data_IF_239967880665
#
_entry.id   IF_239967880665
#
_cell.length_a   1.000
_cell.length_b   1.000
_cell.length_c   1.000
_cell.angle_alpha   90.00
_cell.angle_beta   90.00
_cell.angle_gamma   90.00
#
_symmetry.space_group_name_H-M   'P 1'
#
loop_
_entity.id
_entity.type
_entity.pdbx_description
1 polymer ?
#
# COMPACT_ATOMS: atom_id res chain seq x y z
N UNK A 1 -11.72 -15.61 14.25
CA UNK A 1 -10.05 -16.01 13.83
C UNK A 1 -10.41 -15.28 12.26
N UNK A 2 -9.09 -14.33 12.17
CA UNK A 2 -8.85 -13.93 10.51
C UNK A 2 -8.95 -15.25 9.60
N UNK A 3 -9.45 -15.75 8.29
CA UNK A 3 -9.13 -16.79 7.69
C UNK A 3 -7.89 -16.85 7.17
N UNK A 4 -6.82 -16.04 7.24
CA UNK A 4 -5.66 -16.23 7.10
C UNK A 4 -4.50 -16.82 8.22
N UNK A 5 -5.21 -17.01 9.22
CA UNK A 5 -4.87 -17.55 10.35
C UNK A 5 -5.43 -19.35 10.35
N UNK A 6 -6.71 -19.64 9.61
CA UNK A 6 -7.15 -21.14 9.34
C UNK A 6 -6.96 -21.33 8.14
N UNK A 7 -6.01 -20.85 7.22
CA UNK A 7 -5.74 -21.32 5.77
C UNK A 7 -4.11 -21.57 5.82
N UNK A 8 -3.36 -21.30 7.11
CA UNK A 8 -1.79 -21.63 7.99
C UNK A 8 -2.40 -23.24 7.85
N UNK A 9 -3.44 -23.84 8.28
CA UNK A 9 -3.45 -25.17 8.18
C UNK A 9 -3.30 -25.81 7.39
N UNK A 10 -3.17 -25.61 6.44
CA UNK A 10 -3.08 -26.62 4.86
C UNK A 10 -1.51 -26.95 5.10
N UNK A 11 -0.90 -28.20 5.45
CA UNK A 11 0.29 -28.99 5.04
C UNK A 11 1.21 -28.39 3.83
N UNK A 12 0.56 -28.08 3.02
CA UNK A 12 0.79 -27.97 1.60
C UNK A 12 0.62 -26.95 0.87
N UNK A 13 1.51 -25.64 0.79
CA UNK A 13 0.49 -24.77 0.12
C UNK A 13 1.28 -24.55 -1.72
N UNK A 14 0.67 -24.34 -2.62
CA UNK A 14 1.27 -24.45 -4.46
C UNK A 14 1.14 -22.86 -4.42
N UNK A 15 2.68 -22.36 -4.76
CA UNK A 15 3.04 -20.84 -5.27
C UNK A 15 3.18 -20.68 -6.34
N UNK A 16 2.50 -19.93 -7.11
CA UNK A 16 2.31 -19.93 -8.63
C UNK A 16 3.37 -18.83 -9.19
N UNK A 17 3.81 -18.95 -10.01
CA UNK A 17 4.80 -18.09 -10.93
C UNK A 17 5.70 -16.50 -9.80
N UNK A 18 6.10 -16.69 -8.86
CA UNK A 18 6.57 -16.22 -7.85
C UNK A 18 8.17 -16.81 -8.41
N UNK A 19 8.47 -15.28 -8.52
CA UNK A 19 10.12 -14.77 -8.90
C UNK A 19 11.04 -15.52 -7.70
N UNK A 20 12.32 -16.04 -8.06
CA UNK A 20 13.33 -16.46 -7.30
C UNK A 20 13.90 -16.03 -6.45
N UNK A 21 13.50 -14.16 -6.23
CA UNK A 21 13.91 -13.41 -5.11
C UNK A 21 12.81 -13.61 -4.12
N UNK A 22 11.18 -13.71 -4.42
CA UNK A 22 9.95 -13.37 -3.55
C UNK A 22 9.88 -15.36 -2.88
N UNK A 23 10.85 -16.33 -3.61
CA UNK A 23 10.43 -17.82 -3.02
C UNK A 23 10.55 -17.78 -1.40
N UNK A 24 12.06 -17.12 -1.01
CA UNK A 24 12.54 -17.61 0.54
C UNK A 24 10.76 -16.65 1.07
N UNK A 25 11.03 -15.74 0.45
CA UNK A 25 9.82 -14.78 1.33
C UNK A 25 8.72 -15.38 1.55
N UNK A 26 7.98 -15.54 0.26
CA UNK A 26 6.75 -16.73 0.05
C UNK A 26 6.81 -17.97 1.59
N UNK A 27 8.33 -18.66 1.85
CA UNK A 27 8.55 -19.76 2.30
C UNK A 27 8.03 -19.18 4.40
N UNK A 28 8.29 -17.77 4.64
CA UNK A 28 8.20 -17.33 5.42
C UNK A 28 7.45 -16.67 6.04
N UNK A 29 6.15 -16.69 4.92
CA UNK A 29 4.59 -16.14 5.30
C UNK A 29 3.96 -17.36 5.36
N UNK A 30 4.26 -18.75 5.34
CA UNK A 30 3.81 -19.56 5.62
C UNK A 30 4.73 -20.56 6.73
N UNK A 31 4.91 -20.93 7.99
CA UNK A 31 5.97 -21.24 8.18
C UNK A 31 5.46 -22.57 8.87
N UNK A 32 4.10 -23.17 8.76
CA UNK A 32 3.97 -24.26 9.21
C UNK A 32 3.67 -24.94 7.89
N UNK A 33 4.05 -24.56 6.73
CA UNK A 33 3.26 -25.81 5.66
C UNK A 33 4.61 -25.57 4.54
N UNK A 34 4.26 -26.97 4.13
CA UNK A 34 5.57 -27.04 2.66
C UNK A 34 5.16 -26.50 1.79
N UNK A 35 5.40 -25.33 0.99
CA UNK A 35 5.80 -24.50 -0.09
C UNK A 35 6.40 -24.98 -1.04
N UNK A 36 5.28 -25.73 -2.26
CA UNK A 36 5.89 -25.70 -3.75
C UNK A 36 5.40 -24.60 -4.40
N UNK A 37 6.87 -24.17 -5.09
CA UNK A 37 6.57 -23.39 -6.34
C UNK A 37 6.48 -24.15 -7.84
N UNK A 38 5.25 -23.82 -8.47
CA UNK A 38 4.60 -24.23 -9.92
C UNK A 38 4.45 -23.32 -10.76
N UNK A 39 4.61 -23.17 -12.05
CA UNK A 39 4.80 -22.32 -13.03
C UNK A 39 3.30 -22.88 -13.97
N UNK A 40 2.44 -23.70 -13.36
CA UNK A 40 1.04 -24.03 -14.11
C UNK A 40 0.06 -23.96 -12.85
N UNK A 41 -1.06 -23.19 -13.35
CA UNK A 41 -2.30 -23.46 -12.31
C UNK A 41 -2.46 -25.01 -12.35
N UNK A 42 -2.52 -25.67 -13.38
CA UNK A 42 -2.69 -26.88 -13.13
C UNK A 42 -3.04 -28.13 -12.96
N UNK A 43 -1.00 -27.41 -12.08
CA UNK A 43 -0.25 -28.19 -11.34
C UNK A 43 -0.49 -28.28 -9.73
N UNK A 44 -2.00 -27.32 -9.34
CA UNK A 44 -3.03 -27.42 -8.05
C UNK A 44 -3.80 -28.59 -8.23
N UNK A 45 -3.38 -29.29 -7.13
CA UNK A 45 -4.41 -30.77 -6.63
C UNK A 45 -5.73 -30.17 -6.83
N UNK A 46 -6.88 -31.01 -6.82
CA UNK A 46 -8.14 -30.51 -6.11
C UNK A 46 -8.54 -30.66 -4.52
N UNK A 47 -8.75 -29.42 -4.21
CA UNK A 47 -8.80 -29.27 -2.79
C UNK A 47 -7.57 -28.74 -2.07
N UNK A 48 -6.77 -28.05 -3.03
CA UNK A 48 -5.19 -27.98 -2.57
C UNK A 48 -4.98 -26.83 -2.09
N UNK A 49 -4.72 -25.29 -1.13
CA UNK A 49 -4.45 -23.91 -1.77
C UNK A 49 -3.82 -23.66 -2.80
N UNK A 50 -4.22 -22.37 -2.94
CA UNK A 50 -2.80 -21.80 -4.05
C UNK A 50 -2.31 -20.45 -3.90
N UNK A 51 -1.63 -19.98 -3.54
CA UNK A 51 -0.97 -18.77 -3.10
C UNK A 51 -0.59 -18.07 -4.59
N UNK A 52 -0.87 -16.56 -4.98
CA UNK A 52 -0.67 -15.73 -6.17
C UNK A 52 -0.73 -14.82 -5.51
N UNK A 53 0.31 -14.17 -6.47
CA UNK A 53 0.60 -12.43 -6.16
C UNK A 53 -0.39 -11.45 -6.50
N UNK A 54 -0.92 -11.28 -5.73
CA UNK A 54 -2.38 -9.58 -5.77
C UNK A 54 -3.18 -10.15 -6.85
N UNK A 55 -3.55 -9.48 -7.70
CA UNK A 55 -4.37 -9.77 -8.76
C UNK A 55 -3.62 -10.23 -10.28
N UNK A 56 -2.44 -10.84 -9.88
CA UNK A 56 -1.97 -11.76 -11.25
C UNK A 56 -3.43 -12.37 -11.58
N UNK A 57 -3.23 -13.07 -12.80
CA UNK A 57 -4.67 -13.76 -13.53
C UNK A 57 -4.01 -15.18 -13.68
N UNK A 58 -4.68 -15.82 -12.98
CA UNK A 58 -4.93 -17.20 -12.73
C UNK A 58 -5.10 -17.89 -13.80
N UNK A 59 -4.11 -18.33 -15.08
CA UNK A 59 -4.23 -19.17 -16.12
C UNK A 59 -4.83 -20.35 -16.41
N UNK A 60 -5.64 -20.68 -17.43
CA UNK A 60 -6.09 -22.08 -16.84
C UNK A 60 -7.39 -22.33 -16.18
N UNK A 61 -7.68 -23.95 -16.24
CA UNK A 61 -8.95 -24.07 -14.97
C UNK A 61 -7.77 -25.26 -13.93
N UNK A 62 -8.54 -24.22 -12.95
CA UNK A 62 -8.38 -24.89 -11.40
C UNK A 62 -8.88 -26.22 -10.87
N UNK A 63 -8.14 -27.13 -10.43
CA UNK A 63 -9.09 -28.14 -9.92
C UNK A 63 -9.90 -27.94 -8.83
N UNK A 64 -11.29 -29.04 -9.47
CA UNK A 64 -12.13 -28.76 -8.15
C UNK A 64 -11.69 -28.38 -6.57
N UNK A 65 -12.62 -27.18 -5.72
CA UNK A 65 -12.30 -27.27 -4.35
C UNK A 65 -10.89 -26.36 -4.13
N UNK A 66 -10.31 -25.96 -5.17
CA UNK A 66 -8.77 -25.17 -4.84
C UNK A 66 -9.18 -24.09 -4.11
N UNK A 67 -8.70 -23.71 -2.63
CA UNK A 67 -8.79 -22.40 -1.94
C UNK A 67 -7.41 -20.84 -2.80
N UNK A 68 -7.78 -20.36 -2.75
CA UNK A 68 -6.65 -19.17 -3.22
C UNK A 68 -6.64 -18.05 -2.13
N UNK A 69 -5.31 -18.02 -2.29
CA UNK A 69 -4.94 -17.04 -1.24
C UNK A 69 -3.98 -16.16 -2.00
N UNK A 70 -4.63 -14.98 -1.77
CA UNK A 70 -3.64 -13.26 -2.58
C UNK A 70 -2.68 -12.59 -1.81
N UNK A 71 -1.57 -13.10 -1.92
CA UNK A 71 -0.40 -12.21 -1.25
C UNK A 71 -0.15 -10.74 -1.83
N UNK A 72 0.29 -9.89 -1.27
CA UNK A 72 0.61 -8.55 -1.34
C UNK A 72 1.97 -7.87 0.03
N UNK A 73 2.65 -6.88 -0.88
CA UNK A 73 3.16 -6.59 0.29
C UNK A 73 2.08 -5.28 1.12
N UNK A 74 2.72 -5.45 2.87
CA UNK A 74 1.54 -5.02 3.67
C UNK A 74 2.12 -3.25 3.37
N UNK A 75 1.52 -2.66 4.76
CA UNK A 75 1.29 -1.12 4.97
C UNK A 75 2.70 -0.40 5.06
N UNK A 76 2.93 -1.20 6.18
CA UNK A 76 4.26 -0.80 6.59
C UNK A 76 5.80 -1.46 6.13
N UNK A 77 6.42 -0.72 5.00
CA UNK A 77 6.91 -1.52 4.26
C UNK A 77 8.39 -1.32 4.38
N UNK A 78 9.05 -0.18 3.85
CA UNK A 78 10.60 -0.65 3.74
C UNK A 78 11.34 0.88 3.87
N UNK A 79 12.11 1.19 3.87
CA UNK A 79 13.06 2.09 3.77
C UNK A 79 13.68 2.25 2.24
N UNK A 80 13.60 2.68 1.38
CA UNK A 80 13.83 2.77 -0.32
C UNK A 80 12.42 2.27 -0.96
N UNK A 81 12.84 2.48 -1.80
CA UNK A 81 11.13 2.05 -2.93
C UNK A 81 11.68 0.06 -3.28
N UNK A 82 10.14 -0.59 -3.50
CA UNK A 82 10.38 -1.94 -4.11
C UNK A 82 10.73 -2.40 -5.09
N UNK A 83 11.34 -1.21 -5.76
CA UNK A 83 11.80 -1.35 -7.36
C UNK A 83 13.51 -1.48 -7.08
N UNK A 84 13.71 -1.21 -5.76
CA UNK A 84 15.35 -1.39 -5.84
C UNK A 84 15.32 -2.83 -4.88
N UNK A 85 14.58 -3.78 -4.83
CA UNK A 85 14.41 -5.46 -4.24
C UNK A 85 14.44 -5.12 -2.92
N UNK A 86 13.89 -4.07 -2.47
CA UNK A 86 13.62 -3.83 -0.83
C UNK A 86 12.90 -4.73 -0.72
N UNK A 87 13.45 -5.88 0.38
CA UNK A 87 12.41 -6.78 1.19
C UNK A 87 11.47 -5.75 1.93
N UNK A 88 10.03 -5.89 1.64
CA UNK A 88 8.82 -5.49 2.84
C UNK A 88 9.34 -6.43 4.12
N UNK A 89 9.04 -5.56 5.26
CA UNK A 89 8.25 -6.22 6.46
C UNK A 89 7.13 -6.30 6.88
N UNK A 90 6.52 -6.09 5.93
CA UNK A 90 4.56 -6.51 6.25
C UNK A 90 3.94 -6.89 4.98
N UNK A 91 3.52 -8.35 5.06
CA UNK A 91 2.80 -8.60 4.31
C UNK A 91 1.47 -9.05 4.38
N UNK A 92 0.52 -9.16 3.26
CA UNK A 92 -0.64 -9.45 3.42
C UNK A 92 -1.06 -11.02 3.09
N UNK A 93 -1.61 -11.89 3.48
CA UNK A 93 -2.37 -12.88 2.79
C UNK A 93 -3.72 -12.79 2.75
N UNK A 94 -4.59 -12.85 1.63
CA UNK A 94 -6.18 -12.50 2.06
C UNK A 94 -6.56 -13.77 1.07
N UNK A 95 -7.56 -14.03 1.96
CA UNK A 95 -8.40 -15.98 1.17
C UNK A 95 -9.90 -15.27 0.39
N UNK A 96 -10.20 -14.05 0.11
CA UNK A 96 -11.38 -13.91 -0.12
C UNK A 96 -11.01 -12.33 -1.17
N UNK A 97 -10.33 -12.33 -1.16
CA UNK A 97 -10.33 -10.97 -2.19
C UNK A 97 -8.43 -10.47 -1.85
N UNK A 98 -8.75 -9.12 -1.81
CA UNK A 98 -7.51 -8.63 -2.18
C UNK A 98 -7.79 -7.05 -1.51
N UNK A 99 -6.67 -6.33 -0.58
CA UNK A 99 -7.50 -5.21 0.27
C UNK A 99 -8.22 -3.80 -0.90
N UNK A 100 -7.45 -3.70 -2.09
CA UNK A 100 -7.14 -2.87 -3.02
C UNK A 100 -8.26 -2.97 -4.10
N UNK A 101 -8.85 -4.52 -4.06
CA UNK A 101 -10.35 -4.68 -5.10
C UNK A 101 -11.51 -4.18 -4.57
N UNK A 102 -11.97 -2.94 -4.20
CA UNK A 102 -13.14 -2.61 -4.26
C UNK A 102 -14.46 -3.43 -4.90
N UNK A 103 -14.09 -4.40 -6.07
CA UNK A 103 -14.84 -4.93 -6.47
C UNK A 103 -15.79 -6.07 -5.72
N UNK A 104 -15.05 -6.70 -4.96
CA UNK A 104 -15.35 -7.72 -4.24
C UNK A 104 -14.57 -7.58 -3.06
N UNK A 105 -15.73 -8.45 -1.90
CA UNK A 105 -15.33 -8.33 -0.29
C UNK A 105 -13.95 -8.74 -0.25
N UNK A 106 -13.00 -8.50 0.16
CA UNK A 106 -11.52 -8.84 0.91
C UNK A 106 -11.55 -9.23 2.25
N UNK A 107 -10.73 -9.94 2.88
CA UNK A 107 -10.38 -10.56 4.57
C UNK A 107 -10.36 -8.96 5.56
N UNK A 108 -9.84 -8.38 4.82
CA UNK A 108 -9.98 -6.84 5.33
C UNK A 108 -11.21 -6.12 5.64
N UNK A 109 -12.17 -5.94 4.52
CA UNK A 109 -13.27 -5.47 4.33
C UNK A 109 -14.07 -6.81 5.36
N UNK A 110 -13.80 -7.88 5.29
CA UNK A 110 -14.61 -8.81 6.61
C UNK A 110 -14.49 -8.58 7.57
N UNK A 111 -13.31 -8.71 8.35
CA UNK A 111 -12.62 -8.45 9.75
C UNK A 111 -12.96 -6.59 10.17
N UNK A 112 -13.37 -5.59 9.00
CA UNK A 112 -12.74 -3.79 9.92
C UNK A 112 -15.14 -3.89 9.58
N UNK A 113 -15.36 -5.01 9.12
CA UNK A 113 -17.07 -4.92 9.10
C UNK A 113 -17.54 -5.89 10.31
N UNK A 114 -16.70 -6.58 10.60
CA UNK A 114 -17.16 -7.97 11.33
C UNK A 114 -16.73 -7.83 13.04
N UNK A 115 -15.50 -7.55 13.20
CA UNK A 115 -14.84 -7.42 14.69
C UNK A 115 -14.65 -6.45 15.72
N UNK A 116 -15.27 -7.46 16.85
CA UNK A 116 -15.09 -6.51 17.94
C UNK A 116 -14.19 -6.24 18.48
N UNK A 117 -13.33 -4.82 18.33
CA UNK A 117 -12.50 -4.21 19.11
C UNK A 117 -12.12 -3.88 20.57
N UNK A 118 -11.81 -4.61 21.28
CA UNK A 118 -10.85 -4.67 22.64
C UNK A 118 -10.60 -3.51 23.13
N UNK A 119 -11.02 -2.65 24.02
CA UNK A 119 -10.57 -1.48 24.34
C UNK A 119 -8.56 -1.58 24.45
N UNK A 120 -7.90 -2.94 24.94
CA UNK A 120 -6.84 -2.88 24.85
C UNK A 120 -6.07 -2.88 23.14
N UNK A 121 -6.93 -4.01 22.31
CA UNK A 121 -6.31 -3.69 21.18
C UNK A 121 -6.53 -2.22 20.65
N UNK A 122 -7.61 -1.24 20.90
CA UNK A 122 -7.66 0.15 20.43
C UNK A 122 -6.74 1.32 20.95
N UNK A 123 -6.16 0.90 22.42
CA UNK A 123 -5.06 1.63 22.57
C UNK A 123 -3.74 1.31 22.71
N UNK A 124 -3.79 0.04 22.42
CA UNK A 124 -2.35 -0.53 21.37
C UNK A 124 -1.84 0.45 19.77
N UNK A 125 -3.19 0.03 19.03
CA UNK A 125 -3.43 0.39 17.92
C UNK A 125 -2.79 1.95 17.96
N UNK A 126 -3.60 2.77 19.10
CA UNK A 126 -2.90 4.32 19.39
C UNK A 126 -1.82 4.65 19.76
N UNK A 127 -1.45 3.89 20.39
CA UNK A 127 0.39 3.47 20.73
C UNK A 127 1.18 3.50 19.26
N UNK A 128 0.77 2.60 18.71
CA UNK A 128 1.31 2.56 17.27
C UNK A 128 1.64 3.66 16.37
N UNK A 129 0.30 3.85 16.19
CA UNK A 129 -0.09 5.15 15.02
C UNK A 129 0.60 6.46 15.85
N UNK A 130 1.04 6.78 16.94
CA UNK A 130 1.49 8.04 17.66
C UNK A 130 3.14 7.45 16.90
N UNK A 131 3.55 6.35 17.41
CA UNK A 131 4.90 6.02 17.23
C UNK A 131 5.40 6.17 15.96
N UNK A 132 4.54 5.93 14.36
CA UNK A 132 4.49 5.98 13.13
C UNK A 132 4.76 7.46 12.90
N UNK A 133 3.43 8.12 13.20
CA UNK A 133 3.67 9.53 13.36
C UNK A 133 4.71 10.44 14.01
N UNK A 134 5.18 10.11 15.22
CA UNK A 134 6.62 10.38 15.87
C UNK A 134 7.73 10.40 14.75
N UNK A 135 7.77 9.26 14.54
CA UNK A 135 9.04 8.63 13.92
C UNK A 135 8.89 9.12 12.15
N UNK A 136 7.88 9.73 11.80
CA UNK A 136 7.54 10.39 10.39
C UNK A 136 7.34 9.24 9.89
N UNK A 137 7.52 8.15 9.71
CA UNK A 137 7.30 6.70 8.82
C UNK A 137 6.19 6.70 7.96
N UNK A 138 6.86 6.44 6.58
CA UNK A 138 5.90 6.52 5.52
C UNK A 138 5.87 4.96 4.81
N UNK A 139 5.42 4.92 3.87
CA UNK A 139 5.85 3.33 2.96
C UNK A 139 7.30 2.94 2.65
N UNK A 140 7.76 4.01 2.03
CA UNK A 140 8.98 3.92 1.29
C UNK A 140 10.09 4.72 2.34
N UNK A 141 9.58 5.76 3.22
CA UNK A 141 10.79 6.69 3.71
C UNK A 141 11.93 7.05 3.13
N UNK A 142 11.75 7.54 2.22
CA UNK A 142 12.23 8.54 0.97
C UNK A 142 12.31 9.91 0.80
N UNK A 143 12.81 11.06 0.65
CA UNK A 143 12.98 12.19 -0.01
C UNK A 143 13.84 12.77 1.07
N UNK A 144 14.65 13.47 1.28
CA UNK A 144 15.34 14.41 1.73
C UNK A 144 15.36 16.36 2.26
N UNK A 145 14.52 16.77 1.33
CA UNK A 145 14.14 18.05 1.54
C UNK A 145 12.66 18.15 2.17
N UNK A 146 12.36 19.19 3.13
CA UNK A 146 11.21 19.73 3.64
C UNK A 146 11.03 20.88 2.63
N UNK A 147 9.70 20.96 2.19
CA UNK A 147 8.44 21.51 1.27
C UNK A 147 8.15 23.03 2.27
N UNK A 148 8.36 24.14 1.79
CA UNK A 148 8.10 25.11 2.55
C UNK A 148 6.60 25.60 2.08
N UNK A 149 5.43 25.80 3.04
CA UNK A 149 4.12 25.99 2.59
C UNK A 149 4.55 27.54 2.09
N UNK A 150 3.49 27.94 1.27
CA UNK A 150 4.06 29.53 0.58
C UNK A 150 3.16 30.20 1.76
N UNK A 151 3.54 31.12 2.52
CA UNK A 151 2.84 32.04 3.54
C UNK A 151 1.54 32.46 3.08
N UNK A 152 1.53 33.21 2.42
CA UNK A 152 0.43 33.45 1.77
C UNK A 152 -1.07 32.98 1.55
N UNK A 153 -0.56 31.24 1.36
CA UNK A 153 -1.45 30.37 1.00
C UNK A 153 -3.05 30.41 2.07
N UNK A 154 -4.09 29.91 1.84
CA UNK A 154 -5.17 29.97 1.97
C UNK A 154 -5.15 27.78 2.71
N UNK A 155 -6.19 27.32 1.97
CA UNK A 155 -6.12 26.15 2.09
C UNK A 155 -5.01 25.37 1.23
N UNK A 156 -4.51 24.37 1.60
CA UNK A 156 -3.60 23.61 0.53
C UNK A 156 -3.75 21.93 0.65
N UNK A 157 -4.08 21.73 -0.65
CA UNK A 157 -4.39 20.28 -0.87
C UNK A 157 -3.32 19.47 -1.52
N UNK A 158 -2.97 18.61 -1.06
CA UNK A 158 -1.94 17.35 -1.77
C UNK A 158 -2.77 16.62 -2.51
N UNK A 159 -2.34 16.16 -3.56
CA UNK A 159 -2.75 15.28 -4.36
C UNK A 159 -1.39 14.35 -4.54
N UNK A 160 -1.15 12.75 -4.41
CA UNK A 160 -0.40 12.50 -4.48
C UNK A 160 -0.68 11.56 -5.75
N UNK A 161 0.66 11.31 -6.94
CA UNK A 161 0.39 10.45 -8.21
C UNK A 161 0.74 9.37 -7.85
N UNK A 162 -0.25 8.23 -8.85
CA UNK A 162 0.21 7.09 -8.57
C UNK A 162 0.77 6.24 -9.85
N UNK A 163 1.00 5.23 -10.06
CA UNK A 163 1.22 4.34 -11.14
C UNK A 163 0.17 3.97 -11.90
N UNK A 164 -0.22 4.95 -12.89
CA UNK A 164 -1.38 4.56 -13.67
C UNK A 164 -2.01 2.87 -14.09
N UNK A 165 -0.79 2.38 -13.99
CA UNK A 165 -0.62 0.37 -14.06
C UNK A 165 -0.56 0.11 -12.60
N UNK A 166 -1.22 0.81 -11.95
CA UNK A 166 -1.07 0.09 -10.25
C UNK A 166 -2.78 -0.58 -10.53
N UNK A 167 -2.86 -2.25 -9.87
CA UNK A 167 -3.92 -2.93 -9.40
C UNK A 167 -5.21 -2.32 -8.77
N UNK A 168 -4.73 -1.26 -8.03
CA UNK A 168 -5.23 -0.55 -6.60
C UNK A 168 -6.30 0.04 -7.35
N UNK A 169 -5.68 0.64 -8.47
CA UNK A 169 -6.35 1.70 -9.86
C UNK A 169 -7.58 1.20 -10.71
N UNK A 170 -6.94 -0.44 -11.15
CA UNK A 170 -7.82 -0.76 -12.12
C UNK A 170 -9.25 -1.32 -11.31
N UNK A 171 -8.65 -2.27 -9.64
CA UNK A 171 -9.27 -2.77 -9.08
C UNK A 171 -10.40 -2.04 -8.04
N UNK A 172 -9.79 -0.77 -7.70
CA UNK A 172 -10.25 0.47 -6.69
C UNK A 172 -11.10 1.82 -7.32
N UNK A 173 -10.46 2.13 -8.50
CA UNK A 173 -10.84 3.33 -8.78
C UNK A 173 -12.13 3.46 -10.08
N UNK A 174 -13.18 3.04 -9.56
CA UNK A 174 -14.58 2.84 -10.13
C UNK A 174 -14.50 4.15 -11.74
N UNK A 175 -14.62 5.32 -11.53
CA UNK A 175 -15.27 6.51 -12.44
C UNK A 175 -13.36 6.66 -12.93
N UNK A 176 -12.72 7.57 -11.98
CA UNK A 176 -11.13 8.58 -12.81
C UNK A 176 -10.22 7.35 -12.61
N UNK A 177 -8.97 7.35 -13.10
CA UNK A 177 -8.02 6.11 -13.51
C UNK A 177 -6.97 6.69 -13.45
N UNK A 178 -6.72 7.78 -13.54
CA UNK A 178 -5.84 9.11 -14.15
C UNK A 178 -5.41 9.91 -13.45
N UNK A 179 -3.80 10.00 -13.05
CA UNK A 179 -3.62 11.44 -12.61
C UNK A 179 -3.60 12.88 -12.77
N UNK A 180 -4.06 12.78 -14.00
CA UNK A 180 -4.67 14.15 -14.63
C UNK A 180 -5.99 14.28 -14.35
N UNK A 181 -6.75 13.61 -14.63
CA UNK A 181 -8.54 13.24 -14.26
C UNK A 181 -7.96 13.86 -12.73
N UNK A 182 -7.68 13.00 -12.11
CA UNK A 182 -7.71 13.39 -10.55
C UNK A 182 -7.51 14.96 -9.98
N UNK A 183 -6.34 15.59 -10.80
CA UNK A 183 -5.77 17.07 -10.85
C UNK A 183 -7.13 17.91 -11.13
N UNK A 184 -7.50 17.32 -12.34
CA UNK A 184 -8.54 18.39 -12.40
C UNK A 184 -9.94 18.28 -11.96
N UNK A 185 -10.32 17.14 -11.48
CA UNK A 185 -11.61 17.18 -10.28
C UNK A 185 -11.32 17.53 -8.89
N UNK A 186 -10.26 17.50 -8.57
CA UNK A 186 -9.32 18.38 -7.39
C UNK A 186 -9.86 19.73 -7.76
N UNK A 187 -9.52 20.80 -8.65
CA UNK A 187 -9.30 21.75 -9.07
C UNK A 187 -10.82 22.55 -9.41
N UNK A 188 -11.08 21.37 -10.11
CA UNK A 188 -12.75 21.67 -10.09
C UNK A 188 -13.82 22.12 -8.87
N UNK A 189 -13.64 21.17 -7.82
CA UNK A 189 -14.07 21.02 -6.42
C UNK A 189 -13.48 21.90 -5.75
N UNK A 190 -12.25 22.60 -5.95
CA UNK A 190 -11.34 23.55 -4.70
C UNK A 190 -10.96 24.67 -5.65
N UNK A 191 -11.27 25.66 -6.37
CA UNK A 191 -11.02 26.25 -7.45
C UNK A 191 -9.90 27.53 -6.47
N UNK A 192 -10.22 27.73 -5.38
CA UNK A 192 -9.77 28.54 -4.68
C UNK A 192 -8.17 28.29 -3.57
N UNK A 193 -8.17 26.42 -3.45
CA UNK A 193 -7.14 26.35 -3.09
C UNK A 193 -6.01 26.27 -3.54
N UNK A 194 -4.91 25.76 -3.01
CA UNK A 194 -3.39 26.00 -3.14
C UNK A 194 -3.38 24.59 -3.02
N UNK A 195 -3.18 23.69 -4.34
CA UNK A 195 -2.88 22.10 -4.87
C UNK A 195 -1.57 22.04 -5.28
N UNK A 196 -1.09 21.42 -4.67
CA UNK A 196 0.00 20.67 -4.72
C UNK A 196 0.09 19.10 -5.10
N UNK A 197 0.69 18.92 -6.42
CA UNK A 197 0.89 18.01 -7.06
C UNK A 197 2.17 16.60 -6.63
N UNK A 198 2.29 16.02 -6.22
CA UNK A 198 3.19 14.90 -6.03
C UNK A 198 3.57 13.70 -6.51
N UNK A 199 4.35 13.31 -7.99
CA UNK A 199 4.24 12.69 -8.75
C UNK A 199 4.78 11.27 -7.84
N UNK A 200 4.42 10.08 -8.44
CA UNK A 200 4.94 9.21 -8.04
C UNK A 200 6.18 8.43 -7.89
N UNK A 201 7.20 8.61 -6.36
CA UNK A 201 8.29 8.32 -6.36
C UNK A 201 9.18 7.33 -7.73
N UNK A 202 8.38 5.95 -7.86
CA UNK A 202 8.40 5.36 -9.29
C UNK A 202 8.97 5.73 -10.84
N UNK A 203 8.31 6.74 -11.06
CA UNK A 203 7.93 7.27 -12.22
C UNK A 203 8.65 8.28 -12.48
N UNK A 204 9.06 8.70 -10.95
CA UNK A 204 10.53 10.21 -11.33
C UNK A 204 11.56 9.02 -11.17
N UNK A 205 11.64 7.90 -10.87
CA UNK A 205 12.82 7.30 -10.79
C UNK A 205 13.48 6.15 -12.57
N UNK A 206 11.96 7.00 -12.78
CA UNK A 206 12.10 6.26 -14.63
C UNK A 206 11.62 4.58 -14.84
N UNK A 207 11.55 4.53 -13.64
CA UNK A 207 10.95 2.60 -13.06
C UNK A 207 9.74 2.03 -13.85
N UNK A 208 8.64 3.36 -13.83
CA UNK A 208 7.15 3.37 -14.41
C UNK A 208 7.19 4.18 -15.39
N UNK A 209 6.11 4.20 -16.22
CA UNK A 209 5.50 4.81 -17.23
C UNK A 209 4.60 6.05 -16.75
N UNK A 210 4.98 7.18 -17.12
CA UNK A 210 4.75 8.40 -16.44
C UNK A 210 2.79 8.30 -17.31
N UNK A 211 1.91 9.16 -16.37
CA UNK A 211 0.78 8.78 -16.70
C UNK A 211 0.53 9.65 -18.20
N UNK A 212 -0.49 9.46 -18.59
CA UNK A 212 -1.34 10.04 -19.82
C UNK A 212 -1.83 11.59 -19.68
N UNK A 213 -0.78 12.84 -20.14
CA UNK A 213 -0.80 14.40 -19.81
C UNK A 213 -0.94 14.51 -18.96
N UNK A 214 0.32 13.99 -17.83
CA UNK A 214 0.91 14.53 -16.72
C UNK A 214 1.86 15.42 -16.78
N UNK A 215 1.91 15.64 -18.31
CA UNK A 215 3.14 16.91 -18.62
C UNK A 215 2.00 18.33 -18.46
N UNK A 216 0.78 17.81 -18.43
CA UNK A 216 -0.08 19.65 -18.31
C UNK A 216 -0.32 19.83 -16.75
N UNK A 217 -0.01 18.89 -15.91
CA UNK A 217 -0.73 19.06 -14.32
C UNK A 217 -0.25 20.49 -13.76
N UNK A 218 0.77 20.91 -14.24
CA UNK A 218 0.50 22.41 -13.68
C UNK A 218 -0.23 23.49 -14.50
N UNK A 219 -1.12 23.17 -15.24
CA UNK A 219 -2.59 23.51 -15.66
C UNK A 219 -3.71 23.31 -14.97
N UNK A 220 -3.57 22.42 -13.38
CA UNK A 220 -4.33 22.08 -12.89
C UNK A 220 -3.66 21.87 -10.93
N UNK A 221 -2.67 22.39 -10.90
CA UNK A 221 -2.10 22.25 -9.91
C UNK A 221 -0.96 23.58 -9.57
N UNK A 222 -0.90 24.15 -8.74
CA UNK A 222 -0.08 25.13 -8.40
C UNK A 222 1.25 25.20 -8.31
N UNK A 223 1.63 23.76 -7.45
CA UNK A 223 3.19 23.48 -7.12
C UNK A 223 3.32 21.66 -7.62
N UNK A 224 4.47 21.44 -8.39
CA UNK A 224 4.49 19.77 -8.38
C UNK A 224 6.04 19.85 -7.08
N UNK A 225 5.72 18.95 -6.59
CA UNK A 225 6.85 18.44 -5.89
C UNK A 225 7.57 17.32 -5.26
N UNK A 226 8.68 17.06 -5.96
CA UNK A 226 9.34 15.78 -6.58
C UNK A 226 10.07 15.18 -5.20
N UNK A 227 10.79 16.10 -4.66
CA UNK A 227 12.05 15.75 -3.73
C UNK A 227 11.85 15.53 -2.66
N UNK A 228 10.43 16.12 -2.15
CA UNK A 228 10.16 16.23 -0.21
C UNK A 228 9.59 14.79 0.44
N UNK A 229 9.86 15.17 1.00
CA UNK A 229 9.81 13.59 2.39
C UNK A 229 7.97 13.11 2.25
N UNK A 230 7.43 12.39 1.84
CA UNK A 230 5.91 12.29 1.98
C UNK A 230 5.73 12.72 3.73
N UNK A 231 6.21 12.39 4.57
CA UNK A 231 6.51 12.46 5.94
C UNK A 231 6.08 13.97 6.70
N UNK A 232 6.76 14.37 6.12
CA UNK A 232 6.84 16.05 6.23
C UNK A 232 6.02 16.64 5.46
N UNK A 233 5.38 16.22 4.19
CA UNK A 233 4.70 17.03 3.39
C UNK A 233 3.43 16.74 3.93
N UNK A 234 2.68 15.57 4.34
CA UNK A 234 1.66 15.59 4.95
C UNK A 234 1.45 16.32 6.24
N UNK A 235 2.71 16.63 7.01
CA UNK A 235 2.24 17.52 8.19
C UNK A 235 2.26 19.11 7.33
N UNK A 236 2.88 19.58 6.57
CA UNK A 236 2.77 20.92 5.94
C UNK A 236 1.57 21.22 5.10
N UNK A 237 0.68 20.34 4.90
CA UNK A 237 -0.45 20.31 3.92
C UNK A 237 -2.17 20.01 4.89
N UNK A 238 -2.90 21.29 4.55
CA UNK A 238 -4.27 20.69 5.67
C UNK A 238 -5.27 19.62 5.01
N UNK A 239 -5.02 19.70 3.46
CA UNK A 239 -6.03 17.95 3.35
C UNK A 239 -5.60 17.11 2.39
N UNK A 240 -5.92 16.04 2.07
CA UNK A 240 -5.23 14.75 0.93
C UNK A 240 -6.19 14.61 0.06
N UNK A 241 -6.30 14.76 -1.45
CA UNK A 241 -7.12 13.85 -2.35
C UNK A 241 -6.46 12.83 -2.86
N UNK A 242 -7.26 11.95 -2.98
CA UNK A 242 -6.39 10.77 -3.59
C UNK A 242 -7.31 10.16 -4.22
N UNK A 243 -6.76 9.11 -5.36
CA UNK A 243 -7.69 7.95 -5.92
C UNK A 243 -7.91 6.40 -4.63
N UNK A 244 -6.82 6.02 -4.99
CA UNK A 244 -6.48 4.95 -4.53
C UNK A 244 -5.06 4.48 -3.17
N UNK A 245 -4.20 5.77 -3.59
CA UNK A 245 -2.89 5.64 -2.78
C UNK A 245 -2.87 5.61 -1.30
N UNK A 246 -2.09 4.70 -1.01
CA UNK A 246 -1.54 4.40 0.38
C UNK A 246 -1.15 5.87 1.43
N UNK A 247 -0.99 7.30 0.50
CA UNK A 247 -0.57 8.12 1.27
C UNK A 247 -2.06 8.66 1.60
N UNK A 248 -3.27 8.24 1.04
CA UNK A 248 -4.62 8.60 2.38
C UNK A 248 -4.55 8.56 3.60
N UNK A 249 -4.80 6.93 3.62
CA UNK A 249 -4.11 6.47 5.23
C UNK A 249 -3.03 6.94 5.58
N UNK A 250 -2.05 7.14 5.24
CA UNK A 250 -1.03 8.06 6.09
C UNK A 250 -1.51 9.43 6.38
N UNK A 251 -2.00 9.62 5.84
CA UNK A 251 -2.85 11.29 6.09
C UNK A 251 -4.07 11.04 7.14
N UNK A 252 -4.54 10.02 7.17
CA UNK A 252 -5.46 9.65 8.21
C UNK A 252 -4.77 9.49 9.72
N UNK A 253 -3.91 8.52 9.29
CA UNK A 253 -2.67 8.28 10.65
C UNK A 253 -2.33 9.63 11.13
N UNK A 254 -2.28 10.65 10.65
CA UNK A 254 -2.20 12.32 11.26
C UNK A 254 -2.81 13.25 11.27
N UNK A 255 -4.28 12.88 11.42
CA UNK A 255 -5.20 13.34 11.68
C UNK A 255 -5.55 14.45 10.30
N UNK A 256 -5.33 13.89 8.84
CA UNK A 256 -5.45 14.95 8.12
C UNK A 256 -6.76 14.54 7.34
N UNK A 257 -7.83 15.80 7.17
CA UNK A 257 -9.00 14.97 6.04
C UNK A 257 -8.29 14.66 4.96
N UNK A 258 -9.37 13.63 4.79
CA UNK A 258 -8.92 13.35 3.22
C UNK A 258 -10.27 12.77 2.31
N UNK A 259 -9.82 13.09 1.14
CA UNK A 259 -10.61 13.04 -0.06
C UNK A 259 -10.51 11.95 -0.72
N UNK A 260 -11.55 11.38 -0.93
CA UNK A 260 -11.08 9.55 -1.91
C UNK A 260 -12.26 9.98 -3.21
N UNK A 261 -12.00 10.01 -4.24
CA UNK A 261 -11.87 9.73 -5.87
C UNK A 261 -12.49 8.13 -6.30
N UNK A 262 -11.57 7.51 -5.67
CA UNK A 262 -11.50 5.95 -5.63
C UNK A 262 -12.19 5.82 -4.49
N UNK A 263 -11.84 4.07 -4.21
CA UNK A 263 -12.65 3.24 -3.10
C UNK A 263 -11.51 2.38 -2.68
N UNK A 264 -10.21 3.16 -2.01
CA UNK A 264 -9.09 2.71 -1.56
C UNK A 264 -9.72 1.88 0.05
N UNK A 265 -8.81 0.76 0.67
CA UNK A 265 -9.43 0.30 1.89
C UNK A 265 -9.79 0.74 3.08
N UNK A 266 -9.13 1.93 3.12
CA UNK A 266 -9.38 2.76 4.32
C UNK A 266 -10.53 4.03 3.81
N UNK A 267 -11.55 3.73 2.79
CA UNK A 267 -12.89 5.00 2.49
C UNK A 267 -13.87 3.85 2.81
N UNK A 268 -14.99 4.18 2.81
CA UNK A 268 -16.22 3.97 3.35
C UNK A 268 -16.42 3.78 4.77
N UNK A 269 -15.78 3.72 5.87
CA UNK A 269 -15.33 3.64 6.94
C UNK A 269 -15.97 4.89 7.74
N UNK A 270 -16.50 6.06 7.47
CA UNK A 270 -16.84 7.20 7.97
C UNK A 270 -15.47 7.91 8.40
N UNK A 271 -14.60 7.45 7.90
CA UNK A 271 -12.78 8.47 7.91
C UNK A 271 -12.51 9.46 7.13
N UNK A 272 -13.06 9.19 5.93
CA UNK A 272 -12.95 9.85 5.01
C UNK A 272 -14.58 10.46 4.05
N UNK A 273 -14.13 12.15 3.32
CA UNK A 273 -14.58 12.22 2.07
C UNK A 273 -14.81 11.43 1.00
N UNK A 274 -15.46 10.81 0.71
CA UNK A 274 -15.60 9.51 0.01
C UNK A 274 -16.52 10.08 -1.45
N UNK A 275 -15.99 10.75 -2.57
CA UNK A 275 -16.89 11.19 -3.86
C UNK A 275 -17.18 9.74 -4.57
N UNK A 276 -17.08 8.84 -4.58
CA UNK A 276 -17.47 7.52 -4.79
C UNK A 276 -17.72 6.27 -3.84
N UNK A 277 -18.78 6.31 -3.22
CA UNK A 277 -19.03 5.93 -1.92
C UNK A 277 -18.93 4.35 -2.12
N UNK A 278 -18.05 3.68 -1.34
CA UNK A 278 -18.53 1.76 -1.45
C UNK A 278 -19.86 1.74 -1.08
N UNK A 279 -20.97 1.01 -1.36
CA UNK A 279 -22.11 0.53 -0.87
C UNK A 279 -21.89 -0.66 -0.07
N UNK A 280 -20.88 -2.00 -0.06
CA UNK A 280 -20.55 -2.61 1.29
C UNK A 280 -20.05 -2.01 2.42
N UNK A 281 -19.70 -0.89 2.46
CA UNK A 281 -19.14 -0.38 3.87
C UNK A 281 -20.19 0.66 4.37
N UNK A 282 -20.91 -0.20 5.32
CA UNK A 282 -21.60 0.73 6.34
C UNK A 282 -21.46 0.86 7.36
N UNK A 283 -20.37 0.56 8.36
CA UNK A 283 -19.89 0.35 9.30
C UNK A 283 -18.98 1.93 9.61
N UNK A 284 -19.29 2.15 10.62
CA UNK A 284 -18.43 3.59 11.11
C UNK A 284 -16.96 3.25 12.23
N UNK A 285 -16.10 3.64 12.11
CA UNK A 285 -14.92 3.28 12.88
C UNK A 285 -14.32 4.22 13.21
N UNK A 286 -13.84 4.25 14.14
CA UNK A 286 -12.81 5.66 14.87
C UNK A 286 -11.36 4.47 14.23
N UNK A 287 -10.43 5.80 13.82
CA UNK A 287 -9.09 5.60 13.55
C UNK A 287 -8.84 4.58 13.77
N UNK A 288 -8.40 4.50 15.12
CA UNK A 288 -7.68 3.28 15.74
C UNK A 288 -7.96 2.15 16.19
N UNK A 289 -9.62 2.17 16.01
CA UNK A 289 -10.20 0.83 15.47
C UNK A 289 -9.47 0.19 13.91
N UNK A 290 -9.13 1.20 12.76
CA UNK A 290 -8.91 1.17 11.60
C UNK A 290 -8.01 0.54 10.95
N UNK A 291 -7.03 0.97 12.71
CA UNK A 291 -5.38 1.13 12.28
C UNK A 291 -5.07 -0.48 13.17
N UNK A 292 -5.95 -1.19 13.75
CA UNK A 292 -5.69 -1.95 14.70
C UNK A 292 -6.32 -3.10 13.67
N UNK A 293 -7.17 -2.99 13.31
CA UNK A 293 -7.84 -3.73 11.35
C UNK A 293 -6.62 -4.02 10.31
N UNK A 294 -6.13 -2.20 9.99
CA UNK A 294 -5.17 -2.46 9.14
C UNK A 294 -3.48 -2.90 9.33
N UNK A 295 -3.31 -2.22 10.63
CA UNK A 295 -2.11 -2.76 10.80
C UNK A 295 -1.11 -3.80 11.92
N UNK A 296 -2.63 -4.29 12.81
CA UNK A 296 -2.19 -5.59 13.55
C UNK A 296 -3.08 -6.75 13.15
N UNK A 297 -4.19 -6.89 12.94
CA UNK A 297 -4.92 -7.73 12.90
C UNK A 297 -4.89 -8.49 11.27
N UNK A 298 -4.75 -7.77 10.57
CA UNK A 298 -4.45 -8.26 8.96
C UNK A 298 -3.27 -8.50 8.28
N UNK A 299 -2.26 -7.64 8.46
CA UNK A 299 -0.89 -8.10 8.13
C UNK A 299 -0.16 -8.98 8.60
N UNK A 300 0.86 -9.64 7.97
CA UNK A 300 1.83 -10.43 8.89
C UNK A 300 3.51 -9.89 8.35
N UNK A 301 4.00 -9.78 9.88
CA UNK A 301 5.48 -8.92 9.43
C UNK A 301 6.63 -9.97 9.71
N UNK A 302 7.57 -9.72 8.66
CA UNK A 302 8.42 -10.31 8.87
C UNK A 302 9.67 -9.72 8.94
N UNK A 303 10.75 -10.27 10.06
CA UNK A 303 12.04 -9.79 10.69
C UNK A 303 12.93 -9.80 9.51
N UNK A 304 13.72 -8.66 9.51
CA UNK A 304 14.67 -8.51 8.37
C UNK A 304 16.16 -8.90 8.94
N UNK A 305 16.28 -9.42 10.59
CA UNK A 305 17.34 -9.51 11.23
C UNK A 305 17.81 -11.15 11.14
N UNK A 306 16.03 -11.44 11.83
CA UNK A 306 16.15 -13.09 11.72
C UNK A 306 14.67 -14.06 11.08
N UNK A 307 14.82 -14.82 10.37
CA UNK A 307 13.83 -15.97 10.04
C UNK A 307 12.85 -16.10 10.72
N UNK A 308 11.90 -15.00 11.39
CA UNK A 308 11.11 -15.26 12.05
C UNK A 308 9.49 -14.28 11.88
N UNK A 309 8.54 -14.56 11.91
CA UNK A 309 7.45 -13.75 12.22
C UNK A 309 7.57 -12.71 13.53
N UNK A 310 7.29 -11.35 13.30
CA UNK A 310 7.65 -10.55 14.51
C UNK A 310 5.82 -9.44 14.62
N UNK A 311 6.12 -9.20 15.82
CA UNK A 311 4.88 -7.74 16.06
C UNK A 311 5.26 -6.86 15.11
N UNK A 312 4.04 -5.88 14.91
CA UNK A 312 4.05 -4.22 13.95
C UNK A 312 4.74 -3.55 14.88
N UNK A 313 4.90 -3.62 16.24
CA UNK A 313 5.82 -2.85 17.39
C UNK A 313 7.98 -3.24 17.13
N UNK A 314 8.04 -4.55 16.77
CA UNK A 314 9.18 -5.29 16.43
C UNK A 314 9.37 -4.43 15.04
N UNK A 315 8.47 -4.71 13.93
CA UNK A 315 9.10 -4.16 12.43
C UNK A 315 9.07 -3.13 12.28
N UNK A 316 8.66 -2.08 13.36
CA UNK A 316 8.63 -0.73 13.15
C UNK A 316 10.09 -0.42 14.24
N UNK A 317 10.41 -0.95 15.29
CA UNK A 317 11.89 -1.12 15.45
C UNK A 317 12.77 -1.15 14.76
N UNK A 318 12.77 -2.35 13.57
CA UNK A 318 13.60 -2.78 12.77
C UNK A 318 13.86 -1.67 11.50
N UNK A 319 12.72 -0.77 11.67
CA UNK A 319 12.23 0.29 10.44
C UNK A 319 13.03 1.37 10.87
N UNK A 320 13.23 1.59 11.68
CA UNK A 320 13.48 2.77 12.48
C UNK A 320 15.20 2.78 12.71
N UNK A 321 15.55 1.25 13.01
CA UNK A 321 17.17 1.20 12.78
C UNK A 321 17.58 0.84 11.77
N UNK A 322 16.72 0.85 10.91
CA UNK A 322 17.80 0.43 9.36
C UNK A 322 17.49 1.65 8.92
N UNK A 323 16.73 3.11 9.02
CA UNK A 323 16.70 4.28 8.69
C UNK A 323 17.89 5.40 9.11
N UNK A 324 18.27 4.69 10.17
CA UNK A 324 19.60 5.28 10.89
C UNK A 324 20.08 4.40 10.62
N UNK A 325 20.95 3.40 10.14
CA UNK A 325 21.88 2.78 9.50
C UNK A 325 21.99 3.12 7.78
N UNK A 326 21.37 3.31 7.09
CA UNK A 326 21.19 3.28 5.98
C UNK A 326 21.94 4.99 5.02
N UNK A 327 21.92 5.92 6.04
CA UNK A 327 21.89 7.38 5.62
C UNK A 327 20.97 7.77 4.60
N UNK A 328 20.89 9.09 4.03
CA UNK A 328 19.98 9.13 3.31
C UNK A 328 20.70 9.81 1.84
N UNK A 329 21.45 8.47 1.80
CA UNK A 329 21.98 8.32 0.19
C UNK A 329 21.96 7.20 -0.30
N UNK A 330 20.96 6.55 -1.02
CA UNK A 330 21.01 5.44 -2.12
C UNK A 330 22.68 5.18 -2.65
N UNK A 331 23.15 4.10 -2.57
CA UNK A 331 24.83 3.86 -3.28
C UNK A 331 24.22 3.63 -4.35
N UNK A 332 25.58 4.18 -5.14
CA UNK A 332 26.20 4.22 -6.59
C UNK A 332 25.41 2.83 -7.55
N UNK A 333 26.09 1.85 -6.64
CA UNK A 333 25.63 0.54 -7.39
C UNK A 333 24.76 0.29 -7.72
N UNK A 334 23.71 1.18 -6.71
CA UNK A 334 21.84 0.75 -6.90
C UNK A 334 21.42 1.84 -8.22
N UNK A 335 22.30 2.70 -7.95
CA UNK A 335 21.89 3.70 -9.44
C UNK A 335 21.98 2.65 -10.53
N UNK A 336 23.31 2.13 -10.48
CA UNK A 336 23.64 1.70 -12.08
C UNK A 336 22.66 0.08 -12.22
N UNK A 337 22.65 -0.62 -10.85
CA UNK A 337 21.39 -1.65 -10.95
C UNK A 337 20.22 -1.39 -11.84
N UNK A 338 19.28 0.03 -11.21
CA UNK A 338 18.24 0.07 -11.61
C UNK A 338 18.61 0.84 -13.34
N UNK A 339 19.72 0.97 -13.37
CA UNK A 339 19.61 1.34 -14.88
C UNK A 339 19.87 0.26 -15.77
N UNK A 340 20.13 -0.88 -15.23
CA UNK A 340 20.32 -2.25 -15.88
C UNK A 340 19.02 -2.90 -15.64
N UNK A 341 17.98 -2.80 -14.96
CA UNK A 341 16.83 -3.10 -14.47
C UNK A 341 15.71 -2.24 -15.45
N UNK A 342 16.20 -0.92 -15.96
CA UNK A 342 15.38 -0.24 -16.99
C UNK A 342 15.68 -1.23 -18.70
N UNK A 343 17.05 -1.27 -18.77
CA UNK A 343 16.93 -1.75 -20.07
C UNK A 343 16.58 -3.66 -20.06
N UNK A 344 16.42 -4.34 -19.23
CA UNK A 344 16.31 -5.52 -19.00
C UNK A 344 14.62 -6.24 -18.53
N UNK A 345 14.15 -4.90 -18.37
CA UNK A 345 12.73 -5.20 -18.38
C UNK A 345 11.13 -4.38 -19.35
N UNK A 346 12.27 -3.77 -19.82
CA UNK A 346 11.41 -2.31 -20.00
C UNK A 346 10.31 -1.61 -19.16
N UNK A 347 10.63 0.06 -19.63
CA UNK A 347 9.57 0.45 -19.06
C UNK A 347 7.91 0.45 -19.33
N UNK A 348 7.39 -0.59 -18.73
CA UNK A 348 6.04 -1.07 -18.47
C UNK A 348 5.42 -0.11 -18.21
#
# INVERSE_FOLDING_TARGET
MLPGASLSAASVIYALDFSAWKKPVVRQCFPAARVVFITSAADTPAGAVLAVWGMKPVVGELAAGVTVLRLEDGFLRSVGLGADLIRPLSWVVDGRGIYYDATKPSDLEHLLAGMTFEPALVQRAASLRQRIVAERLTKYNVGADVWQRPASVGKVILVPGQVESDASLAYGAPEIRSNLALLQAVRQANPQAYVVYKPHPDVMAGLRAKGAGEDQALHWCDAVVTDAAMGDLLMAVDEVHVLTSLAGFEALLRGKPVTCYGQPFYSGWGLTQDVVPSLRRARRLSLDELVAGVLIEYPMYLSLVNDGLITPEQALDELVAWRARSGATVPLWRKFFRMVLRHIVGVR
#
